data_IF_955049688246
#
_entry.id   IF_955049688246
#
_cell.length_a   1.000
_cell.length_b   1.000
_cell.length_c   1.000
_cell.angle_alpha   90.00
_cell.angle_beta   90.00
_cell.angle_gamma   90.00
#
_symmetry.space_group_name_H-M   'P 1'
#
loop_
_entity.id
_entity.type
_entity.pdbx_description
1 polymer ?
#
# COMPACT_ATOMS: atom_id res chain seq x y z
N UNK A 1 -9.67 -18.16 5.67
CA UNK A 1 -9.34 -17.18 6.97
C UNK A 1 -8.33 -16.76 7.13
N UNK A 2 -6.76 -17.77 6.70
CA UNK A 2 -5.52 -17.59 6.48
C UNK A 2 -5.29 -15.86 5.92
N UNK A 3 -5.65 -15.26 4.71
CA UNK A 3 -5.31 -14.11 4.77
C UNK A 3 -5.51 -13.28 5.18
N UNK A 4 -6.67 -13.25 6.22
CA UNK A 4 -6.86 -11.89 6.90
C UNK A 4 -5.51 -11.54 8.15
N UNK A 5 -5.50 -12.93 8.59
CA UNK A 5 -4.36 -13.30 9.75
C UNK A 5 -3.10 -12.48 9.36
N UNK A 6 -2.66 -13.17 8.22
CA UNK A 6 -1.19 -12.41 7.43
C UNK A 6 -1.67 -10.67 7.42
N UNK A 7 -3.06 -10.46 6.49
CA UNK A 7 -2.94 -8.81 6.79
C UNK A 7 -3.07 -8.37 7.66
N UNK A 8 -3.61 -8.97 9.14
CA UNK A 8 -3.99 -8.00 10.21
C UNK A 8 -2.34 -8.12 11.04
N UNK A 9 -1.01 -9.18 10.81
CA UNK A 9 0.18 -9.49 11.04
C UNK A 9 1.11 -8.28 10.24
N UNK A 10 0.78 -7.68 8.61
CA UNK A 10 1.06 -6.90 8.13
C UNK A 10 0.93 -5.80 8.51
N UNK A 11 -0.09 -5.52 8.83
CA UNK A 11 -0.91 -4.02 9.48
C UNK A 11 -0.16 -3.54 10.95
N UNK A 12 0.02 -5.01 11.47
CA UNK A 12 0.41 -4.39 12.90
C UNK A 12 2.19 -3.81 12.87
N UNK A 13 2.93 -4.80 11.70
CA UNK A 13 4.31 -4.34 11.11
C UNK A 13 4.38 -2.78 10.03
N UNK A 14 3.32 -2.69 9.60
CA UNK A 14 2.86 -0.99 9.12
C UNK A 14 3.20 -0.24 10.13
N UNK A 15 2.40 -0.38 11.22
CA UNK A 15 1.59 0.69 12.23
C UNK A 15 2.78 0.91 13.31
N UNK A 16 3.94 -0.53 13.35
CA UNK A 16 4.88 0.18 13.84
C UNK A 16 6.42 0.82 13.29
N UNK A 17 6.55 0.34 11.78
CA UNK A 17 7.24 1.27 10.82
C UNK A 17 6.98 3.00 10.98
N UNK A 18 5.43 2.99 10.78
CA UNK A 18 4.65 4.35 10.82
C UNK A 18 4.91 5.23 11.93
N UNK A 19 5.07 4.37 13.06
CA UNK A 19 5.35 5.30 14.57
C UNK A 19 6.72 5.83 14.50
N UNK A 20 7.45 5.43 13.71
CA UNK A 20 8.78 5.96 13.23
C UNK A 20 8.72 7.40 12.17
N UNK A 21 7.58 7.95 11.60
CA UNK A 21 7.25 8.23 11.11
C UNK A 21 5.74 9.76 11.16
N UNK A 22 6.03 9.65 12.26
CA UNK A 22 5.32 10.42 13.47
C UNK A 22 5.52 12.15 12.95
N UNK A 23 4.53 12.54 12.23
CA UNK A 23 4.42 13.62 11.10
C UNK A 23 4.01 14.38 9.89
N UNK A 24 4.08 12.84 9.11
CA UNK A 24 3.68 12.53 8.09
C UNK A 24 2.54 12.39 7.58
N UNK A 25 1.29 12.73 7.16
CA UNK A 25 -0.09 12.78 7.08
C UNK A 25 0.01 12.16 5.98
N UNK A 26 -0.97 10.70 5.92
CA UNK A 26 -1.03 10.00 5.00
C UNK A 26 -2.06 10.03 4.32
N UNK A 27 -1.49 10.14 2.53
CA UNK A 27 -2.41 10.25 1.34
C UNK A 27 -3.59 9.49 1.26
N UNK A 28 -3.03 8.22 1.04
CA UNK A 28 -3.82 6.68 0.10
C UNK A 28 -2.82 6.05 1.32
N UNK A 29 -3.73 4.42 1.16
CA UNK A 29 -3.37 3.49 1.42
C UNK A 29 -3.57 2.71 0.46
N UNK A 30 -2.22 1.49 -0.12
CA UNK A 30 -2.54 0.34 -0.80
C UNK A 30 -2.36 -1.14 -0.59
N UNK A 31 -2.44 -1.92 -1.29
CA UNK A 31 -2.50 -3.18 -1.11
C UNK A 31 -1.76 -3.57 -2.24
N UNK A 32 -0.63 -4.58 -2.19
CA UNK A 32 -0.12 -5.09 -3.65
C UNK A 32 -0.48 -6.59 -3.58
N UNK A 33 -0.49 -7.16 -4.18
CA UNK A 33 -0.71 -8.96 -4.97
C UNK A 33 0.64 -8.93 -5.71
N UNK A 34 1.57 -9.97 -5.62
CA UNK A 34 2.04 -9.99 -6.46
C UNK A 34 1.95 -11.98 -6.85
N UNK A 35 1.92 -12.16 -7.87
CA UNK A 35 1.02 -13.85 -8.02
C UNK A 35 2.14 -14.49 -8.94
N UNK A 36 1.95 -15.71 -9.17
CA UNK A 36 3.14 -17.00 -9.46
C UNK A 36 3.49 -16.64 -10.60
N UNK A 37 2.71 -16.06 -11.47
CA UNK A 37 3.52 -15.47 -12.74
C UNK A 37 3.92 -13.91 -12.64
N UNK A 38 4.71 -13.45 -11.56
CA UNK A 38 5.44 -12.65 -11.39
C UNK A 38 4.41 -11.37 -12.00
N UNK A 39 3.67 -11.51 -12.11
CA UNK A 39 2.47 -10.49 -12.61
C UNK A 39 2.16 -9.66 -10.86
N UNK A 40 1.84 -8.32 -10.93
CA UNK A 40 1.67 -7.67 -9.95
C UNK A 40 0.65 -6.59 -10.03
N UNK A 41 -0.72 -6.61 -9.00
CA UNK A 41 -1.84 -5.80 -9.02
C UNK A 41 -1.49 -4.80 -7.63
N UNK A 42 -1.74 -3.72 -8.32
CA UNK A 42 -1.88 -2.59 -6.61
C UNK A 42 -2.81 -2.01 -7.00
N UNK A 43 -3.98 -2.14 -6.22
CA UNK A 43 -5.00 -1.36 -5.63
C UNK A 43 -4.66 -0.38 -4.04
N UNK A 44 -5.16 0.86 -4.81
CA UNK A 44 -5.33 2.37 -4.06
C UNK A 44 -6.49 2.89 -3.72
N UNK A 45 -6.24 3.05 -2.44
CA UNK A 45 -7.85 4.27 -1.77
C UNK A 45 -7.33 4.94 -1.21
N UNK A 46 -7.68 6.45 -1.24
CA UNK A 46 -7.64 7.83 -0.55
C UNK A 46 -8.24 7.29 0.75
N UNK A 47 -6.88 7.93 1.93
CA UNK A 47 -7.21 7.56 3.19
C UNK A 47 -6.24 8.04 3.83
N UNK A 48 -7.07 9.08 5.17
CA UNK A 48 -5.99 10.27 6.07
C UNK A 48 -5.32 9.04 7.09
N UNK A 49 -5.22 8.45 7.43
CA UNK A 49 -5.39 7.10 8.53
C UNK A 49 -5.07 5.51 8.28
N UNK A 50 -4.29 5.08 9.18
CA UNK A 50 -4.31 3.68 8.46
C UNK A 50 -5.37 2.86 9.47
N UNK A 51 -6.38 2.02 8.74
CA UNK A 51 -7.27 1.52 8.90
C UNK A 51 -7.70 0.58 8.25
N UNK A 52 -7.99 -0.44 9.61
CA UNK A 52 -7.96 -2.13 8.83
C UNK A 52 -8.67 -2.16 8.21
N UNK A 53 -9.82 -2.24 8.51
CA UNK A 53 -11.02 -2.38 7.51
C UNK A 53 -11.04 -1.71 5.90
N UNK A 54 -10.37 -0.84 6.06
CA UNK A 54 -9.91 -0.31 4.72
C UNK A 54 -9.32 -1.49 3.88
N UNK A 55 -8.04 -1.97 4.55
CA UNK A 55 -7.22 -3.06 3.82
C UNK A 55 -7.92 -4.57 3.28
N UNK A 56 -9.33 -4.61 4.34
CA UNK A 56 -9.55 -5.56 4.43
C UNK A 56 -10.78 -5.66 3.08
N UNK A 57 -11.22 -4.64 2.89
CA UNK A 57 -12.14 -4.32 1.38
C UNK A 57 -11.33 -4.07 0.34
N UNK A 58 -10.07 -3.60 0.67
CA UNK A 58 -9.06 -3.78 -0.67
C UNK A 58 -8.47 -5.31 -1.03
N UNK A 59 -8.56 -5.78 -0.19
CA UNK A 59 -8.03 -7.49 -0.32
C UNK A 59 -8.90 -7.99 -1.33
N UNK A 60 -10.15 -8.24 -1.24
CA UNK A 60 -10.88 -9.07 -2.77
C UNK A 60 -11.21 -8.34 -3.33
N UNK A 61 -11.34 -7.14 -3.58
CA UNK A 61 -10.95 -6.60 -4.81
C UNK A 61 -9.85 -6.61 -5.55
N UNK A 62 -8.77 -6.59 -4.89
CA UNK A 62 -7.31 -6.47 -5.28
C UNK A 62 -6.98 -8.14 -5.82
N UNK A 63 -7.60 -9.33 -5.10
CA UNK A 63 -7.70 -10.57 -5.34
C UNK A 63 -8.52 -10.98 -7.03
N UNK A 64 -9.86 -10.53 -6.83
CA UNK A 64 -10.50 -10.78 -8.44
C UNK A 64 -9.56 -10.29 -9.40
N UNK A 65 -8.62 -9.02 -9.12
CA UNK A 65 -7.87 -8.50 -10.20
C UNK A 65 -6.97 -9.64 -11.11
N UNK A 66 -6.82 -10.38 -9.64
CA UNK A 66 -5.96 -11.87 -10.53
C UNK A 66 -6.46 -12.68 -10.72
N UNK A 67 -7.67 -12.95 -11.26
CA UNK A 67 -8.31 -14.01 -12.14
C UNK A 67 -8.17 -15.07 -11.42
N UNK A 68 -7.79 -15.43 -9.94
CA UNK A 68 -7.33 -16.53 -9.33
C UNK A 68 -6.23 -17.15 -9.60
N UNK A 69 -5.17 -16.33 -9.62
CA UNK A 69 -3.88 -16.53 -9.83
C UNK A 69 -3.43 -16.91 -8.37
N UNK A 70 -2.64 -17.65 -8.25
CA UNK A 70 -2.13 -18.26 -6.17
C UNK A 70 -0.96 -16.92 -6.49
N UNK A 71 -1.16 -16.28 -5.46
CA UNK A 71 -0.55 -15.36 -4.58
C UNK A 71 0.85 -15.87 -4.02
N UNK A 72 1.81 -15.00 -4.48
CA UNK A 72 3.02 -14.90 -3.95
C UNK A 72 3.25 -14.31 -2.89
N UNK A 73 2.95 -12.61 -3.25
CA UNK A 73 3.50 -11.88 -1.85
C UNK A 73 1.95 -10.90 -1.93
N UNK A 74 1.93 -10.51 -0.23
CA UNK A 74 0.89 -9.45 -0.44
C UNK A 74 1.97 -8.88 0.61
N UNK A 75 1.53 -7.44 -0.13
CA UNK A 75 2.47 -6.36 0.96
C UNK A 75 1.22 -5.38 1.11
N UNK A 76 1.78 -4.28 2.48
CA UNK A 76 0.48 -3.35 2.76
C UNK A 76 1.83 -2.14 2.33
N UNK A 77 0.97 -0.80 2.24
CA UNK A 77 1.75 0.25 2.37
C UNK A 77 0.97 1.66 2.07
N UNK A 78 1.20 2.58 2.13
CA UNK A 78 0.83 3.91 2.59
C UNK A 78 1.58 5.11 1.73
N UNK A 79 1.18 5.87 1.07
CA UNK A 79 1.41 6.82 0.58
C UNK A 79 1.50 7.77 1.23
N UNK A 80 2.51 8.73 1.63
CA UNK A 80 2.66 9.92 2.74
C UNK A 80 2.18 11.25 1.55
N UNK A 81 1.52 11.95 2.19
CA UNK A 81 1.89 13.54 1.56
C UNK A 81 2.90 14.01 2.02
N UNK A 82 3.84 14.38 0.67
CA UNK A 82 5.05 15.17 0.46
C UNK A 82 4.72 16.66 1.52
N UNK A 83 4.92 16.86 2.37
CA UNK A 83 5.43 18.14 2.78
C UNK A 83 6.13 19.56 2.30
N UNK A 84 6.00 19.07 0.75
CA UNK A 84 6.36 20.84 -0.05
C UNK A 84 7.92 20.66 0.22
N UNK A 85 8.64 20.06 0.78
CA UNK A 85 10.04 19.99 0.59
C UNK A 85 11.10 19.30 0.10
N UNK A 86 11.01 18.88 -1.07
CA UNK A 86 11.85 18.35 -2.23
C UNK A 86 11.32 18.30 -3.25
N UNK A 87 10.97 19.72 -3.87
CA UNK A 87 10.91 19.31 -5.64
C UNK A 87 12.46 20.33 -6.19
N UNK A 88 13.25 19.77 -5.80
CA UNK A 88 14.51 19.96 -6.47
C UNK A 88 14.51 20.43 -7.52
N UNK A 89 15.45 21.54 -7.66
CA UNK A 89 15.65 22.80 -9.17
C UNK A 89 16.46 21.74 -9.82
N UNK A 90 15.82 20.75 -10.58
CA UNK A 90 16.43 20.21 -11.49
C UNK A 90 15.27 19.87 -12.98
N UNK A 91 14.82 21.03 -12.95
CA UNK A 91 13.76 21.02 -14.52
C UNK A 91 15.17 21.14 -15.40
N UNK A 92 15.78 20.25 -15.63
CA UNK A 92 16.87 19.96 -17.61
C UNK A 92 15.19 20.33 -18.36
N UNK A 93 15.49 21.66 -18.84
CA UNK A 93 15.06 22.40 -19.89
C UNK A 93 15.70 21.71 -21.13
N UNK A 94 14.79 20.73 -22.11
CA UNK A 94 15.53 20.52 -23.19
C UNK A 94 15.70 21.52 -24.33
N UNK A 95 16.93 22.41 -23.71
CA UNK A 95 17.07 23.16 -24.90
C UNK A 95 18.23 22.51 -25.67
#
# INVERSE_FOLDING_TARGET
ELAVEVLKDLFAELTSRMSAHQGRRIKNLQVKLKFTDFTQTTLERAGTELDLNRFLDLLPQAWERGHGQGIRLLGLGVSLLDDGKVADENQMTLF
#
